data_IF_100034378939
#
_entry.id   IF_100034378939
#
_cell.length_a   1.000
_cell.length_b   1.000
_cell.length_c   1.000
_cell.angle_alpha   90.00
_cell.angle_beta   90.00
_cell.angle_gamma   90.00
#
_symmetry.space_group_name_H-M   'P 1'
#
loop_
_entity.id
_entity.type
_entity.pdbx_description
1 polymer ?
#
# COMPACT_ATOMS: atom_id res chain seq x y z
N UNK A 1 50.84 33.01 -30.45
CA UNK A 1 50.32 32.83 -29.53
C UNK A 1 49.08 32.76 -29.45
N UNK A 2 47.90 31.96 -29.71
CA UNK A 2 46.56 32.38 -30.12
C UNK A 2 46.39 31.29 -29.46
N UNK A 3 45.83 31.45 -27.81
CA UNK A 3 44.71 30.39 -26.95
C UNK A 3 43.55 30.39 -27.16
N UNK A 4 43.37 29.38 -27.89
CA UNK A 4 41.86 28.74 -27.95
C UNK A 4 41.14 28.05 -26.39
N UNK A 5 40.49 28.97 -25.71
CA UNK A 5 39.85 28.47 -24.58
C UNK A 5 38.23 27.65 -25.06
N UNK A 6 38.45 26.04 -24.84
CA UNK A 6 37.36 25.20 -25.09
C UNK A 6 36.68 24.80 -23.78
N UNK A 7 35.48 26.03 -24.00
CA UNK A 7 34.17 25.70 -22.65
C UNK A 7 34.06 24.41 -22.99
N UNK A 8 34.15 23.30 -22.27
CA UNK A 8 33.21 22.65 -22.29
C UNK A 8 32.20 22.56 -21.02
N UNK A 9 30.91 23.05 -21.68
CA UNK A 9 29.49 22.68 -21.42
C UNK A 9 29.31 21.42 -20.84
N UNK A 10 29.53 21.08 -19.39
CA UNK A 10 29.04 20.26 -19.19
C UNK A 10 27.35 20.68 -18.66
N UNK A 11 26.25 19.70 -19.63
CA UNK A 11 25.09 19.42 -19.79
C UNK A 11 24.89 18.48 -18.20
N UNK A 12 24.51 19.33 -17.30
CA UNK A 12 24.16 18.72 -15.70
C UNK A 12 23.02 18.26 -16.55
N UNK A 13 22.61 17.10 -16.97
CA UNK A 13 21.27 16.33 -17.11
C UNK A 13 20.60 16.34 -16.12
N UNK A 14 19.61 17.36 -15.65
CA UNK A 14 19.01 17.57 -14.54
C UNK A 14 17.86 16.45 -14.83
N UNK A 15 18.01 14.86 -14.05
CA UNK A 15 17.37 14.05 -14.42
C UNK A 15 15.98 14.67 -13.66
N UNK A 16 14.90 14.78 -13.99
CA UNK A 16 13.41 15.46 -13.21
C UNK A 16 13.37 13.48 -12.04
N UNK A 17 13.89 12.96 -10.89
CA UNK A 17 13.03 12.20 -10.53
C UNK A 17 12.25 11.78 -10.45
N UNK A 18 10.76 11.34 -11.06
CA UNK A 18 9.87 10.70 -11.07
C UNK A 18 10.44 9.86 -10.25
N UNK A 19 9.95 9.67 -8.72
CA UNK A 19 10.04 8.15 -8.12
C UNK A 19 9.04 7.43 -7.95
N UNK A 20 9.01 6.58 -8.99
CA UNK A 20 8.21 5.76 -9.46
C UNK A 20 8.80 4.44 -9.21
N UNK A 21 7.66 3.14 -8.91
CA UNK A 21 8.23 1.61 -8.31
C UNK A 21 8.94 1.31 -9.97
N UNK A 22 9.82 0.66 -10.07
CA UNK A 22 10.60 0.14 -11.58
C UNK A 22 9.96 -0.75 -11.82
N UNK A 23 9.33 -1.59 -10.66
CA UNK A 23 8.87 -2.94 -11.23
C UNK A 23 7.51 -2.63 -11.00
N UNK A 24 6.56 -1.76 -11.20
CA UNK A 24 5.23 -1.26 -11.38
C UNK A 24 5.27 0.31 -11.93
N UNK A 25 6.00 0.72 -12.91
CA UNK A 25 5.77 2.03 -13.84
C UNK A 25 4.46 2.85 -13.41
N UNK A 26 3.68 2.29 -14.12
CA UNK A 26 2.32 2.44 -14.12
C UNK A 26 1.07 2.58 -12.82
N UNK A 27 1.60 1.49 -11.96
CA UNK A 27 0.88 1.59 -10.69
C UNK A 27 0.56 2.29 -9.80
N UNK A 28 -0.41 2.86 -10.01
CA UNK A 28 -0.97 4.10 -9.01
C UNK A 28 -1.99 3.80 -8.08
N UNK A 29 -2.38 4.81 -6.86
CA UNK A 29 -3.93 4.87 -6.26
C UNK A 29 -4.66 6.24 -6.63
N UNK A 30 -5.78 5.93 -7.59
CA UNK A 30 -6.26 7.23 -7.91
C UNK A 30 -7.94 7.22 -6.64
N UNK A 31 -7.60 8.49 -6.24
CA UNK A 31 -8.78 9.02 -5.66
C UNK A 31 -9.70 9.97 -6.01
N UNK A 32 -11.07 9.39 -6.46
CA UNK A 32 -11.61 10.32 -7.04
C UNK A 32 -12.81 11.07 -6.36
N UNK A 33 -12.58 12.07 -6.26
CA UNK A 33 -13.65 12.78 -5.73
C UNK A 33 -15.14 13.62 -6.65
N UNK A 34 -16.18 12.97 -6.74
CA UNK A 34 -17.71 13.11 -7.30
C UNK A 34 -18.85 14.28 -6.26
N UNK A 35 -18.89 15.44 -6.82
CA UNK A 35 -19.68 16.04 -6.43
C UNK A 35 -21.14 15.87 -7.37
N UNK A 36 -22.03 15.40 -6.26
CA UNK A 36 -23.37 14.36 -6.71
C UNK A 36 -24.40 15.36 -6.51
N UNK A 37 -24.60 16.42 -5.68
CA UNK A 37 -25.57 17.53 -5.61
C UNK A 37 -24.37 18.72 -4.88
N UNK A 38 -25.29 20.16 -5.22
CA UNK A 38 -25.18 21.19 -4.63
C UNK A 38 -26.74 21.28 -3.23
N UNK A 39 -26.20 21.72 -2.17
CA UNK A 39 -27.07 22.06 -1.01
C UNK A 39 -27.23 23.64 -1.13
N UNK A 40 -28.40 24.37 -0.72
CA UNK A 40 -28.33 26.02 0.11
C UNK A 40 -26.90 26.32 0.06
N UNK A 41 -26.47 25.54 1.27
CA UNK A 41 -25.29 25.46 2.02
C UNK A 41 -23.72 25.24 1.59
N UNK A 42 -23.82 24.65 0.54
CA UNK A 42 -22.82 23.33 0.01
C UNK A 42 -22.84 22.48 -0.87
N UNK A 43 -22.60 20.49 -0.41
CA UNK A 43 -22.70 20.03 -1.75
C UNK A 43 -22.34 18.28 -0.94
N UNK A 44 -22.98 17.78 -1.61
CA UNK A 44 -22.67 16.29 -1.43
C UNK A 44 -22.03 15.55 -2.47
N UNK A 45 -20.65 15.11 -1.69
CA UNK A 45 -19.79 14.51 -2.91
C UNK A 45 -19.08 12.84 -2.06
N UNK A 46 -19.26 12.27 -3.31
CA UNK A 46 -18.89 10.84 -3.51
C UNK A 46 -17.00 10.66 -3.45
N UNK A 47 -16.08 10.32 -2.53
CA UNK A 47 -15.10 9.89 -2.53
C UNK A 47 -14.93 8.34 -3.18
N UNK A 48 -13.78 8.04 -4.24
CA UNK A 48 -14.11 6.66 -4.32
C UNK A 48 -12.24 6.79 -4.45
N UNK A 49 -11.58 5.87 -3.65
CA UNK A 49 -10.64 5.23 -3.91
C UNK A 49 -10.15 3.83 -5.16
N UNK A 50 -9.44 4.09 -5.98
CA UNK A 50 -9.30 2.94 -6.50
C UNK A 50 -7.69 2.60 -6.45
N UNK A 51 -7.22 0.96 -6.20
CA UNK A 51 -5.94 1.02 -6.21
C UNK A 51 -5.47 0.17 -7.59
N UNK A 52 -4.39 0.25 -8.32
CA UNK A 52 -4.42 0.25 -9.89
C UNK A 52 -2.54 -0.23 -9.94
N UNK A 53 -2.14 -0.51 -8.65
CA UNK A 53 -0.61 -1.43 -8.13
C UNK A 53 -0.84 -2.51 -8.50
N UNK A 54 0.08 -3.53 -9.07
CA UNK A 54 -0.16 -4.69 -10.04
C UNK A 54 -0.01 -5.64 -8.49
N UNK A 55 0.82 -5.43 -7.97
CA UNK A 55 1.05 -6.56 -6.11
C UNK A 55 0.93 -5.76 -5.06
N UNK A 56 0.69 -4.68 -4.87
CA UNK A 56 1.01 -3.65 -3.86
C UNK A 56 -0.64 -3.56 -3.10
N UNK A 57 -0.67 -4.51 -2.21
CA UNK A 57 -2.00 -4.19 -1.83
C UNK A 57 -1.86 -3.48 -0.57
N UNK A 58 -3.24 -2.81 -0.41
CA UNK A 58 -3.40 -1.73 1.23
C UNK A 58 -3.98 -3.01 1.90
N UNK A 59 -2.84 -3.31 2.92
CA UNK A 59 -3.55 -4.64 4.21
C UNK A 59 -3.86 -3.64 5.31
N UNK A 60 -4.23 -4.11 6.30
CA UNK A 60 -4.71 -3.96 7.77
C UNK A 60 -3.54 -3.16 8.65
N UNK A 61 -3.10 -1.99 9.05
CA UNK A 61 -4.81 -1.43 9.19
C UNK A 61 -5.50 -0.85 8.42
N UNK A 62 -5.24 -1.06 6.91
CA UNK A 62 -6.06 -0.52 6.27
C UNK A 62 -5.67 1.35 5.40
N UNK A 63 -6.10 1.90 4.58
CA UNK A 63 -6.04 3.32 4.07
C UNK A 63 -6.42 4.64 5.49
N UNK A 64 -5.63 5.10 5.39
CA UNK A 64 -6.25 6.36 6.35
C UNK A 64 -5.98 7.71 5.19
N UNK A 65 -7.18 8.38 5.20
CA UNK A 65 -6.88 9.74 4.09
C UNK A 65 -7.34 10.72 5.02
N UNK A 66 -5.97 11.34 4.52
CA UNK A 66 -6.13 13.16 5.34
C UNK A 66 -6.19 13.83 3.96
N UNK A 67 -6.37 15.04 4.04
CA UNK A 67 -6.90 16.30 3.76
C UNK A 67 -6.72 17.66 4.12
N UNK A 68 -6.63 18.88 3.71
CA UNK A 68 -6.73 20.34 4.34
C UNK A 68 -7.69 20.59 3.29
N UNK A 69 -8.44 21.26 4.21
CA UNK A 69 -9.86 22.49 3.45
C UNK A 69 -9.71 23.56 3.14
N UNK A 70 -9.52 23.90 1.92
CA UNK A 70 -8.76 25.55 1.52
C UNK A 70 -9.21 27.04 2.37
N UNK A 71 -10.89 26.88 2.84
CA UNK A 71 -11.98 27.63 3.27
C UNK A 71 -12.11 26.69 5.12
N UNK A 72 -13.24 26.83 5.79
CA UNK A 72 -13.56 26.90 6.90
C UNK A 72 -14.72 25.59 6.81
N UNK A 73 -14.68 24.89 5.27
CA UNK A 73 -15.46 23.99 5.71
C UNK A 73 -15.21 22.65 6.62
N UNK A 74 -16.30 22.27 6.93
CA UNK A 74 -16.97 21.23 8.13
C UNK A 74 -17.76 20.22 7.53
N UNK A 75 -17.58 18.55 7.69
CA UNK A 75 -18.14 17.24 7.22
C UNK A 75 -19.35 17.30 8.04
N UNK A 76 -20.67 17.50 7.58
CA UNK A 76 -21.62 16.83 8.58
C UNK A 76 -22.30 15.84 8.79
N UNK A 77 -22.08 15.02 7.93
CA UNK A 77 -22.31 13.96 7.76
C UNK A 77 -21.07 12.55 7.09
N UNK A 78 -21.07 11.75 7.12
CA UNK A 78 -20.34 10.62 6.80
C UNK A 78 -21.05 9.21 6.78
N UNK A 79 -20.98 8.80 5.66
CA UNK A 79 -21.52 7.41 5.45
C UNK A 79 -20.45 6.51 4.93
N UNK A 80 -19.78 4.98 5.33
CA UNK A 80 -18.73 4.63 4.58
C UNK A 80 -17.65 4.42 5.22
N UNK A 81 -17.16 5.41 5.76
CA UNK A 81 -16.09 5.61 6.23
C UNK A 81 -16.20 6.75 7.83
N UNK A 82 -15.36 6.85 8.22
CA UNK A 82 -15.74 7.63 9.95
C UNK A 82 -14.03 8.51 10.18
N UNK A 83 -14.10 9.95 10.53
CA UNK A 83 -13.20 10.11 11.50
C UNK A 83 -12.61 10.07 12.57
N UNK A 84 -11.69 10.17 12.56
CA UNK A 84 -10.51 9.71 13.64
C UNK A 84 -10.98 10.47 14.76
N UNK A 85 -11.21 11.95 14.87
CA UNK A 85 -11.53 12.84 15.97
C UNK A 85 -12.67 13.83 14.97
N UNK A 86 -13.47 14.10 15.70
CA UNK A 86 -14.38 15.16 15.56
C UNK A 86 -13.57 16.78 15.78
N UNK A 87 -13.03 17.25 16.65
CA UNK A 87 -12.15 18.41 17.08
C UNK A 87 -13.00 19.60 17.52
N UNK A 88 -12.64 20.69 17.81
CA UNK A 88 -13.44 21.82 18.38
C UNK A 88 -14.65 22.21 17.70
N UNK A 89 -15.54 22.01 17.90
CA UNK A 89 -16.81 22.35 17.37
C UNK A 89 -18.02 23.32 18.10
N UNK A 90 -17.46 23.96 19.21
CA UNK A 90 -17.76 25.30 19.82
C UNK A 90 -18.75 26.52 19.27
N UNK A 91 -18.43 25.74 17.85
CA UNK A 91 -19.01 27.85 16.83
C UNK A 91 -20.58 26.78 16.74
N UNK A 92 -20.54 25.82 16.60
CA UNK A 92 -21.97 25.09 16.61
C UNK A 92 -22.99 25.06 17.46
N UNK A 93 -23.75 25.77 18.09
CA UNK A 93 -24.47 26.19 19.51
C UNK A 93 -25.67 25.04 19.49
N UNK A 94 -26.32 24.22 18.16
CA UNK A 94 -27.32 23.36 18.08
C UNK A 94 -26.90 21.86 17.23
N UNK A 95 -27.17 21.69 16.19
CA UNK A 95 -26.88 20.33 15.28
C UNK A 95 -25.03 20.82 14.94
N UNK A 96 -24.25 19.61 16.07
CA UNK A 96 -22.82 19.24 15.68
C UNK A 96 -22.45 18.94 14.36
N UNK A 97 -21.33 19.29 13.35
CA UNK A 97 -21.18 18.66 12.36
C UNK A 97 -20.36 17.24 12.75
N UNK A 98 -20.04 16.43 11.93
CA UNK A 98 -19.57 15.06 12.27
C UNK A 98 -17.95 15.11 12.37
N UNK A 99 -17.53 16.34 11.86
CA UNK A 99 -16.17 16.97 12.18
C UNK A 99 -15.67 18.27 11.65
N UNK A 100 -15.44 18.92 12.45
CA UNK A 100 -14.39 20.55 12.90
C UNK A 100 -12.93 20.77 12.16
N UNK A 101 -12.64 19.35 12.12
CA UNK A 101 -10.82 20.19 12.08
C UNK A 101 -10.80 20.26 10.60
N UNK A 102 -9.77 21.49 10.38
CA UNK A 102 -9.07 22.15 9.18
C UNK A 102 -8.75 20.76 8.23
N UNK A 103 -7.79 19.90 8.83
CA UNK A 103 -7.40 18.50 8.25
C UNK A 103 -8.19 17.80 8.68
N UNK A 104 -8.89 16.99 8.74
CA UNK A 104 -9.38 15.67 9.02
C UNK A 104 -8.83 14.65 8.54
N UNK A 105 -8.87 13.54 9.38
CA UNK A 105 -8.02 12.50 9.00
C UNK A 105 -9.09 10.96 9.02
N UNK A 106 -9.64 10.16 7.85
CA UNK A 106 -10.55 9.56 7.84
C UNK A 106 -9.91 8.17 7.34
N UNK A 107 -11.31 7.25 8.00
CA UNK A 107 -10.19 5.67 8.35
C UNK A 107 -11.71 5.54 7.31
N UNK A 108 -11.60 3.99 6.95
CA UNK A 108 -12.98 2.68 6.28
C UNK A 108 -13.46 2.33 7.96
N UNK A 109 -14.45 1.99 7.84
CA UNK A 109 -15.04 1.40 8.73
C UNK A 109 -14.80 -0.30 8.84
N UNK A 110 -15.13 -1.00 10.17
CA UNK A 110 -15.00 -2.44 10.05
C UNK A 110 -16.41 -2.88 9.34
N UNK A 111 -15.69 -4.06 8.88
CA UNK A 111 -16.77 -4.94 8.52
C UNK A 111 -18.12 -5.50 9.82
N UNK A 112 -19.50 -5.47 9.47
CA UNK A 112 -20.43 -5.75 10.08
C UNK A 112 -21.08 -4.30 10.65
N UNK A 113 -20.81 -2.94 10.34
CA UNK A 113 -21.48 -1.95 10.53
C UNK A 113 -23.00 -2.16 10.13
N UNK A 114 -24.02 -1.21 10.66
CA UNK A 114 -25.70 -1.46 10.32
C UNK A 114 -25.38 -0.81 8.60
N UNK A 115 -27.20 -1.44 7.97
CA UNK A 115 -27.02 -1.33 6.23
C UNK A 115 -26.73 0.59 6.27
N UNK A 116 -27.53 1.18 7.13
CA UNK A 116 -27.51 2.71 7.34
C UNK A 116 -26.33 3.30 7.11
N UNK A 117 -25.39 2.87 7.59
CA UNK A 117 -23.72 3.27 7.59
C UNK A 117 -23.09 2.39 6.52
N UNK A 118 -23.88 1.78 5.80
CA UNK A 118 -22.71 1.77 4.48
C UNK A 118 -22.91 2.11 3.02
N UNK A 119 -22.35 2.05 2.73
CA UNK A 119 -21.97 3.00 0.93
C UNK A 119 -21.11 1.51 0.02
N UNK A 120 -21.64 1.76 -1.15
CA UNK A 120 -21.06 0.94 -2.12
C UNK A 120 -20.03 0.42 -1.46
N UNK A 121 -19.51 -0.95 -1.66
CA UNK A 121 -17.98 -1.29 -1.31
C UNK A 121 -17.16 -0.97 -0.37
N UNK A 122 -17.77 -0.24 0.24
CA UNK A 122 -17.28 0.24 1.58
C UNK A 122 -16.92 -1.02 2.93
N UNK A 123 -16.19 -0.58 3.82
CA UNK A 123 -16.46 -0.82 5.42
C UNK A 123 -15.71 -2.32 5.24
N UNK A 124 -14.76 -2.26 5.01
CA UNK A 124 -14.00 -3.88 5.40
C UNK A 124 -12.59 -3.82 5.85
N UNK A 125 -12.37 -2.31 6.77
CA UNK A 125 -11.32 -1.88 7.47
C UNK A 125 -10.24 -1.60 6.75
N UNK A 126 -10.46 -0.79 5.63
CA UNK A 126 -9.56 -0.24 5.07
C UNK A 126 -8.74 -0.87 4.14
N UNK A 127 -9.02 -2.48 4.02
CA UNK A 127 -8.23 -3.47 2.80
C UNK A 127 -8.72 -3.03 1.50
N UNK A 128 -7.75 -2.67 0.50
CA UNK A 128 -7.70 -2.30 -0.48
C UNK A 128 -6.46 -3.62 -1.55
N UNK A 129 -7.60 -4.39 -2.50
CA UNK A 129 -6.62 -5.31 -3.43
C UNK A 129 -5.73 -5.00 -4.39
N UNK A 130 -4.86 -4.97 -4.64
CA UNK A 130 -3.98 -4.89 -6.33
C UNK A 130 -4.86 -5.46 -7.52
N UNK A 131 -4.37 -4.83 -8.51
CA UNK A 131 -5.25 -5.10 -9.38
C UNK A 131 -5.42 -6.69 -9.93
N UNK A 132 -4.02 -7.42 -9.67
CA UNK A 132 -4.22 -9.30 -9.37
C UNK A 132 -5.51 -9.96 -8.59
N UNK A 133 -6.02 -9.28 -7.94
CA UNK A 133 -7.02 -9.34 -6.92
C UNK A 133 -8.53 -8.74 -6.59
N UNK A 134 -8.65 -7.97 -8.32
CA UNK A 134 -9.78 -7.34 -8.61
C UNK A 134 -9.96 -5.85 -6.98
N UNK A 135 -9.78 -4.70 -7.83
CA UNK A 135 -10.64 -3.08 -7.35
C UNK A 135 -11.47 -3.31 -6.98
N UNK A 136 -11.81 -2.47 -5.57
CA UNK A 136 -12.95 -2.28 -4.96
C UNK A 136 -13.03 -1.08 -4.49
N UNK A 137 -14.04 -0.12 -4.64
CA UNK A 137 -14.13 1.17 -4.28
C UNK A 137 -14.72 0.74 -3.50
N UNK A 138 -14.00 2.11 -2.42
CA UNK A 138 -13.88 3.29 -0.78
C UNK A 138 -14.82 4.07 -1.59
N UNK A 139 -16.18 4.06 -1.06
CA UNK A 139 -16.82 5.40 -1.72
C UNK A 139 -17.26 6.15 -0.06
N UNK A 140 -17.30 7.77 -0.25
CA UNK A 140 -17.41 8.52 1.11
C UNK A 140 -18.62 9.53 0.93
N UNK A 141 -19.36 9.77 1.69
CA UNK A 141 -20.33 10.90 1.14
C UNK A 141 -20.13 11.73 2.23
N UNK A 142 -19.27 12.92 1.56
CA UNK A 142 -19.14 14.29 2.18
C UNK A 142 -20.50 15.28 2.08
N UNK A 143 -20.78 15.99 3.15
CA UNK A 143 -21.88 16.97 3.18
C UNK A 143 -21.09 18.13 3.94
N UNK A 144 -21.06 19.62 2.86
CA UNK A 144 -20.41 20.51 2.64
C UNK A 144 -20.89 21.36 3.25
N UNK A 145 -20.61 22.63 3.30
CA UNK A 145 -21.24 24.23 3.41
C UNK A 145 -19.73 24.99 2.57
N UNK A 146 -20.06 25.87 2.06
CA UNK A 146 -19.22 26.85 1.01
C UNK A 146 -18.80 26.24 -0.40
N UNK A 147 -18.32 27.66 -1.27
CA UNK A 147 -18.57 27.34 -2.58
C UNK A 147 -16.66 26.90 -2.75
N UNK A 148 -16.75 25.84 -3.51
CA UNK A 148 -15.65 24.93 -3.98
C UNK A 148 -14.07 25.74 -4.04
N UNK A 149 -13.05 24.82 -3.59
CA UNK A 149 -11.61 25.16 -3.69
C UNK A 149 -11.40 24.11 -3.40
N UNK A 150 -10.16 23.51 -4.53
CA UNK A 150 -9.33 22.01 -4.25
C UNK A 150 -8.88 21.51 -3.02
N UNK A 151 -9.19 20.79 -2.47
CA UNK A 151 -8.83 20.49 -1.07
C UNK A 151 -7.08 19.96 -1.53
N UNK A 152 -6.33 20.24 -0.42
CA UNK A 152 -5.00 20.28 -0.32
C UNK A 152 -4.71 18.61 0.50
N UNK A 153 -4.44 17.13 -0.17
CA UNK A 153 -4.40 16.25 0.08
C UNK A 153 -3.01 16.27 0.65
N UNK A 154 -2.81 15.56 1.67
CA UNK A 154 -1.59 15.16 2.96
C UNK A 154 -1.60 13.51 2.63
N UNK A 155 0.14 13.15 2.46
CA UNK A 155 0.63 11.76 2.16
C UNK A 155 1.79 11.59 2.81
N UNK A 156 2.64 11.06 3.59
CA UNK A 156 3.22 10.47 3.97
C UNK A 156 4.64 10.06 3.45
N UNK A 157 4.05 8.35 2.53
CA UNK A 157 4.52 7.88 1.50
C UNK A 157 4.58 7.40 0.10
N UNK A 158 3.55 8.55 -0.34
CA UNK A 158 2.89 8.77 -1.81
C UNK A 158 3.49 9.83 -2.40
N UNK A 159 4.01 10.00 -3.68
CA UNK A 159 3.64 11.20 -4.59
C UNK A 159 2.20 11.32 -4.82
N UNK A 160 1.97 12.89 -4.58
CA UNK A 160 0.49 12.97 -4.85
C UNK A 160 0.66 14.11 -6.40
N UNK A 161 0.25 13.29 -7.34
CA UNK A 161 -0.26 14.52 -8.50
C UNK A 161 -1.48 14.59 -8.59
N UNK A 162 -2.02 15.98 -8.96
CA UNK A 162 -3.50 16.27 -9.13
C UNK A 162 -3.48 16.10 -10.64
N UNK A 163 -4.91 15.52 -10.92
CA UNK A 163 -5.79 15.30 -12.63
C UNK A 163 -6.00 16.22 -12.72
N UNK A 164 -6.45 16.34 -13.88
CA UNK A 164 -7.39 17.74 -14.45
C UNK A 164 -8.75 17.34 -13.96
N UNK A 165 -9.59 18.53 -14.06
CA UNK A 165 -11.40 18.46 -13.25
C UNK A 165 -11.84 18.01 -14.79
N UNK A 166 -12.55 16.35 -14.65
CA UNK A 166 -13.65 16.01 -15.81
C UNK A 166 -15.02 16.69 -15.09
N UNK A 167 -15.48 17.09 -16.22
CA UNK A 167 -16.54 17.94 -16.27
C UNK A 167 -17.80 16.75 -16.68
N UNK A 168 -19.30 16.36 -16.06
CA UNK A 168 -19.66 15.30 -16.22
C UNK A 168 -19.62 13.85 -16.72
N UNK A 169 -18.71 13.03 -15.67
CA UNK A 169 -19.06 11.50 -15.68
C UNK A 169 -20.37 10.96 -15.32
N UNK A 170 -21.29 10.13 -15.72
CA UNK A 170 -22.48 9.40 -15.62
C UNK A 170 -21.99 8.43 -15.01
N UNK A 171 -22.73 8.14 -13.34
CA UNK A 171 -22.81 6.95 -12.88
C UNK A 171 -24.38 6.20 -12.74
N UNK A 172 -23.88 4.73 -12.63
CA UNK A 172 -25.13 4.01 -12.11
C UNK A 172 -25.43 3.90 -10.61
N UNK A 173 -27.07 4.16 -10.52
CA UNK A 173 -27.33 4.00 -9.07
C UNK A 173 -26.69 2.50 -8.81
N UNK A 174 -26.70 2.20 -6.97
CA UNK A 174 -26.45 1.11 -6.76
C UNK A 174 -27.46 0.38 -7.69
N UNK A 175 -28.43 0.51 -7.83
CA UNK A 175 -29.50 -0.67 -8.59
C UNK A 175 -28.84 -1.27 -9.99
N UNK A 176 -28.22 0.19 -10.30
CA UNK A 176 -28.35 -0.45 -11.77
C UNK A 176 -29.30 0.31 -12.96
N UNK A 177 -30.19 0.38 -12.18
CA UNK A 177 -31.90 1.83 -12.42
C UNK A 177 -31.54 2.47 -13.18
N UNK A 178 -31.12 3.93 -12.44
CA UNK A 178 -30.67 5.22 -12.70
C UNK A 178 -29.39 5.46 -12.92
N UNK A 179 -29.00 6.53 -14.10
CA UNK A 179 -27.82 7.19 -13.97
C UNK A 179 -28.13 8.90 -12.81
N UNK A 180 -26.82 9.03 -12.45
CA UNK A 180 -26.86 10.22 -11.91
C UNK A 180 -25.26 10.58 -12.34
N UNK A 181 -25.67 12.01 -12.87
CA UNK A 181 -23.99 13.08 -13.33
C UNK A 181 -24.35 13.54 -12.50
N UNK A 182 -22.51 13.75 -12.18
CA UNK A 182 -21.64 14.61 -11.10
C UNK A 182 -21.75 15.73 -11.42
N UNK A 183 -21.65 16.61 -10.68
CA UNK A 183 -21.96 18.11 -11.43
C UNK A 183 -20.47 18.13 -11.71
N UNK A 184 -19.35 17.91 -11.03
CA UNK A 184 -17.80 18.31 -10.48
C UNK A 184 -17.29 17.02 -10.67
N UNK A 185 -16.31 16.50 -11.49
CA UNK A 185 -15.03 15.10 -10.72
C UNK A 185 -14.22 15.39 -10.57
N UNK A 186 -13.34 15.76 -9.13
CA UNK A 186 -11.97 15.91 -9.22
C UNK A 186 -10.65 14.58 -8.75
N UNK A 187 -9.63 14.32 -9.63
CA UNK A 187 -9.32 12.83 -9.99
C UNK A 187 -7.93 13.80 -8.89
N UNK A 188 -7.00 12.82 -8.64
CA UNK A 188 -5.46 12.95 -7.65
C UNK A 188 -5.25 11.69 -7.53
N UNK A 189 -4.00 10.99 -8.20
CA UNK A 189 -3.22 10.47 -8.98
C UNK A 189 -2.31 10.02 -7.76
N UNK A 190 -2.20 9.39 -6.89
CA UNK A 190 -0.64 9.31 -6.01
C UNK A 190 0.10 7.94 -6.21
N UNK A 191 1.08 8.19 -6.40
CA UNK A 191 2.44 7.11 -6.74
C UNK A 191 3.38 6.93 -5.99
N UNK A 192 3.36 5.55 -5.64
CA UNK A 192 4.58 4.67 -4.92
C UNK A 192 5.54 5.30 -5.05
N UNK A 193 6.41 5.75 -4.20
CA UNK A 193 7.92 5.96 -4.00
C UNK A 193 8.19 5.32 -3.06
N UNK A 194 9.31 4.33 -3.22
CA UNK A 194 9.74 3.32 -2.52
C UNK A 194 10.96 4.37 -1.38
N UNK A 195 11.66 5.21 -1.88
CA UNK A 195 12.43 6.31 -1.45
C UNK A 195 12.07 6.75 -0.30
N UNK A 196 10.52 7.93 -0.20
CA UNK A 196 9.53 8.49 0.30
C UNK A 196 8.95 7.40 1.13
N UNK A 197 8.74 6.46 1.39
CA UNK A 197 8.10 5.09 2.07
C UNK A 197 8.63 4.65 3.19
N UNK A 198 10.06 4.63 2.59
CA UNK A 198 10.93 4.00 3.89
C UNK A 198 12.79 4.31 3.46
N UNK A 199 12.84 5.03 4.79
CA UNK A 199 14.26 5.00 5.00
C UNK A 199 15.18 4.09 4.85
N UNK A 200 14.68 2.82 5.44
CA UNK A 200 14.91 1.34 5.10
C UNK A 200 14.56 -0.02 4.60
N UNK A 201 15.34 -0.62 3.99
CA UNK A 201 14.39 -1.71 3.23
C UNK A 201 13.75 -2.69 4.33
N UNK A 202 12.38 -3.40 3.99
CA UNK A 202 11.31 -3.64 4.73
C UNK A 202 11.70 -5.39 4.81
N UNK A 203 12.43 -5.69 3.94
CA UNK A 203 13.21 -7.19 3.74
C UNK A 203 14.26 -7.52 3.51
N UNK A 204 15.11 -8.20 3.73
CA UNK A 204 16.45 -9.10 3.25
C UNK A 204 16.48 -10.30 2.56
N UNK A 205 16.96 -10.59 1.54
CA UNK A 205 17.29 -11.54 0.74
C UNK A 205 18.42 -12.16 1.26
N UNK A 206 18.85 -13.83 1.45
CA UNK A 206 19.77 -14.84 1.53
C UNK A 206 19.78 -15.55 1.01
N UNK A 207 21.06 -16.27 0.10
CA UNK A 207 21.16 -17.10 -0.65
C UNK A 207 21.95 -18.02 -0.41
N UNK A 208 21.50 -19.51 -1.23
CA UNK A 208 22.44 -20.51 -1.13
C UNK A 208 22.24 -21.22 -2.28
N UNK A 209 23.04 -21.57 -2.39
CA UNK A 209 23.50 -22.50 -3.61
C UNK A 209 23.06 -24.31 -3.52
N UNK A 210 23.37 -25.25 -5.09
CA UNK A 210 23.62 -26.34 -5.05
C UNK A 210 24.83 -26.95 -4.54
N UNK A 211 25.56 -26.53 -4.80
CA UNK A 211 27.54 -26.89 -4.49
C UNK A 211 28.09 -26.22 -2.99
N UNK A 212 26.64 -25.60 -2.75
CA UNK A 212 27.60 -24.98 -1.22
C UNK A 212 26.56 -24.96 -0.65
N UNK A 213 26.36 -25.60 0.98
CA UNK A 213 25.16 -25.64 1.85
C UNK A 213 25.29 -24.11 2.48
N UNK A 214 26.47 -23.62 2.55
CA UNK A 214 26.68 -22.43 3.50
C UNK A 214 25.78 -20.81 2.47
N UNK A 215 24.79 -21.09 3.65
CA UNK A 215 23.71 -19.61 3.38
C UNK A 215 24.71 -18.46 3.77
N UNK A 216 24.20 -17.77 2.42
CA UNK A 216 25.11 -16.73 2.66
C UNK A 216 23.95 -15.54 3.08
N UNK A 217 24.22 -15.36 4.14
CA UNK A 217 23.24 -14.71 5.18
C UNK A 217 22.80 -12.88 4.91
N UNK A 218 21.64 -12.57 5.06
CA UNK A 218 21.48 -11.20 5.00
C UNK A 218 22.71 -10.50 6.08
N UNK A 219 22.88 -9.17 5.25
CA UNK A 219 23.97 -8.16 5.62
C UNK A 219 23.23 -7.81 7.03
N UNK A 220 24.38 -7.71 8.01
CA UNK A 220 24.51 -7.00 9.20
C UNK A 220 23.47 -5.70 9.02
N UNK A 221 22.32 -5.62 10.25
CA UNK A 221 21.50 -4.46 9.96
C UNK A 221 20.64 -3.48 9.02
N UNK A 222 20.65 -5.02 8.00
CA UNK A 222 20.31 -4.56 6.75
C UNK A 222 19.02 -3.74 6.34
N UNK A 223 18.35 -3.76 7.75
CA UNK A 223 16.57 -2.99 7.38
C UNK A 223 16.41 -1.50 8.65
N UNK A 224 17.91 -1.41 9.08
CA UNK A 224 18.33 -0.29 9.88
C UNK A 224 18.27 -0.91 11.49
N UNK A 225 19.14 -0.86 12.30
CA UNK A 225 19.55 -1.11 13.63
C UNK A 225 19.23 -0.07 14.50
N UNK A 226 18.32 0.51 15.37
CA UNK A 226 17.79 1.31 16.34
C UNK A 226 17.94 -0.13 17.62
N UNK A 227 18.48 1.12 18.59
CA UNK A 227 18.73 0.55 19.74
C UNK A 227 18.32 -1.17 20.41
N UNK A 228 19.12 -1.26 20.88
CA UNK A 228 19.01 -3.15 21.83
C UNK A 228 18.29 -3.55 22.23
N UNK A 229 16.70 -1.94 22.30
CA UNK A 229 15.35 -2.40 23.37
C UNK A 229 14.33 -2.75 21.82
N UNK A 230 14.74 -2.65 20.73
CA UNK A 230 13.71 -2.83 19.44
C UNK A 230 13.45 -4.25 19.32
N UNK A 231 13.56 -5.09 19.70
CA UNK A 231 13.66 -6.83 19.27
C UNK A 231 13.87 -7.12 20.24
N UNK A 232 12.41 -8.49 20.27
CA UNK A 232 12.77 -9.43 21.25
C UNK A 232 13.37 -11.27 20.53
N UNK A 233 13.90 -11.82 22.17
CA UNK A 233 14.63 -12.49 21.48
C UNK A 233 13.60 -13.71 22.02
N UNK A 234 14.42 -14.90 20.96
CA UNK A 234 13.04 -15.65 20.41
C UNK A 234 13.21 -16.82 21.44
N UNK A 235 11.61 -17.46 22.24
CA UNK A 235 11.54 -18.01 22.89
C UNK A 235 11.78 -17.64 24.47
N UNK A 236 11.77 -16.26 24.41
CA UNK A 236 11.76 -15.16 25.52
C UNK A 236 10.12 -15.70 26.23
N UNK A 237 10.22 -15.54 27.81
CA UNK A 237 8.62 -15.33 28.26
C UNK A 237 7.82 -14.39 28.16
N UNK A 238 8.59 -13.39 27.95
CA UNK A 238 7.86 -12.08 26.95
C UNK A 238 6.68 -12.10 25.91
N UNK A 239 7.05 -13.56 25.37
CA UNK A 239 6.06 -13.51 24.54
C UNK A 239 4.73 -14.12 24.45
N UNK A 240 4.80 -14.75 25.76
CA UNK A 240 4.01 -15.17 26.71
C UNK A 240 2.67 -14.18 27.23
N UNK A 241 3.26 -13.10 27.03
CA UNK A 241 2.19 -12.02 27.61
C UNK A 241 0.92 -11.27 27.05
N UNK A 242 -0.05 -11.90 28.03
CA UNK A 242 -1.86 -11.53 26.92
C UNK A 242 -1.00 -9.60 26.48
N UNK A 243 -1.40 -9.39 25.31
CA UNK A 243 -1.82 -8.19 24.57
C UNK A 243 0.11 -7.78 23.60
N UNK A 244 1.05 -8.60 24.15
CA UNK A 244 2.27 -8.19 23.27
C UNK A 244 2.29 -8.04 21.67
N UNK A 245 1.27 -8.94 21.38
CA UNK A 245 1.50 -9.54 20.10
C UNK A 245 -0.09 -8.60 19.05
N UNK A 246 -0.47 -8.01 20.41
CA UNK A 246 -1.76 -7.16 19.12
C UNK A 246 -0.72 -6.27 18.97
N UNK A 247 -1.39 -5.94 17.53
CA UNK A 247 -0.66 -4.50 16.59
C UNK A 247 -1.32 -2.90 17.60
N UNK A 248 -0.46 -2.33 17.57
CA UNK A 248 -0.05 -0.93 18.33
C UNK A 248 -0.72 0.23 17.35
N UNK A 249 -1.45 0.96 17.65
CA UNK A 249 -2.18 2.24 16.83
C UNK A 249 -1.02 2.64 15.78
N UNK A 250 0.17 2.68 16.29
CA UNK A 250 1.32 3.26 15.62
C UNK A 250 1.74 2.57 14.45
N UNK A 251 1.73 1.34 14.66
CA UNK A 251 1.88 -0.06 13.61
C UNK A 251 3.62 -0.48 13.34
N UNK A 252 4.13 0.29 15.02
CA UNK A 252 5.18 -0.63 15.54
C UNK A 252 5.89 -1.80 15.54
N UNK A 253 6.61 -2.08 14.55
CA UNK A 253 6.78 -3.29 14.20
C UNK A 253 7.71 -4.35 15.99
N UNK A 254 7.21 -5.54 16.16
CA UNK A 254 7.91 -5.95 16.99
C UNK A 254 8.45 -7.29 16.72
N UNK A 255 10.21 -6.78 16.45
CA UNK A 255 10.74 -7.48 15.60
C UNK A 255 11.32 -8.99 16.77
N UNK A 256 11.62 -10.00 16.13
CA UNK A 256 12.34 -11.13 16.41
C UNK A 256 13.78 -10.92 16.33
N UNK A 257 14.84 -10.86 17.09
CA UNK A 257 16.18 -10.06 17.49
C UNK A 257 17.42 -11.12 16.42
N UNK A 258 17.15 -10.62 15.21
CA UNK A 258 18.61 -11.29 14.47
C UNK A 258 19.50 -10.32 14.16
N UNK A 259 20.88 -11.06 13.57
CA UNK A 259 21.85 -10.32 12.99
C UNK A 259 21.54 -8.74 11.67
N UNK A 260 19.72 -8.92 10.97
CA UNK A 260 19.93 -8.38 9.91
C UNK A 260 18.75 -7.06 9.91
N UNK A 261 18.13 -7.66 10.98
CA UNK A 261 17.16 -7.16 12.33
C UNK A 261 16.10 -6.44 10.80
N UNK A 262 15.57 -7.16 10.06
CA UNK A 262 14.50 -7.51 8.90
C UNK A 262 13.10 -7.85 9.27
N UNK A 263 11.99 -7.54 9.38
CA UNK A 263 10.79 -7.54 9.54
C UNK A 263 10.37 -9.58 8.44
N UNK A 264 11.11 -9.43 7.51
CA UNK A 264 10.62 -10.41 6.58
C UNK A 264 12.38 -10.08 6.10
N UNK A 265 12.60 -11.95 5.69
CA UNK A 265 13.56 -12.49 5.46
C UNK A 265 13.23 -13.33 3.96
N UNK A 266 13.88 -13.32 2.86
CA UNK A 266 13.48 -13.91 1.97
C UNK A 266 14.73 -15.14 1.93
N UNK A 267 14.86 -16.13 1.71
CA UNK A 267 15.90 -17.18 1.33
C UNK A 267 15.48 -17.76 -0.15
N UNK A 268 17.20 -17.54 -1.13
CA UNK A 268 16.38 -17.87 -2.26
C UNK A 268 17.96 -19.57 -2.33
N UNK A 269 17.36 -20.52 -2.39
CA UNK A 269 17.88 -21.71 -2.53
C UNK A 269 17.83 -22.37 -4.30
N UNK A 270 19.07 -22.09 -4.45
CA UNK A 270 19.21 -23.22 -5.69
C UNK A 270 19.53 -24.53 -5.48
N UNK A 271 18.49 -25.53 -5.86
CA UNK A 271 18.54 -26.71 -5.87
C UNK A 271 19.24 -27.35 -6.84
N UNK A 272 19.02 -27.03 -7.71
CA UNK A 272 19.55 -28.09 -9.19
C UNK A 272 19.89 -26.51 -10.28
N UNK A 273 20.76 -26.62 -10.92
CA UNK A 273 21.20 -25.80 -11.76
C UNK A 273 22.05 -27.10 -13.08
N UNK A 274 21.00 -27.49 -13.89
CA UNK A 274 21.65 -27.88 -15.15
C UNK A 274 21.52 -27.16 -16.44
N UNK A 275 22.34 -27.92 -17.40
CA UNK A 275 22.37 -27.06 -18.68
C UNK A 275 20.30 -26.66 -19.03
N UNK A 276 19.68 -27.73 -19.13
CA UNK A 276 18.27 -28.08 -19.47
C UNK A 276 17.41 -27.20 -18.89
N UNK A 277 17.71 -26.93 -17.31
CA UNK A 277 16.71 -26.57 -16.24
C UNK A 277 17.60 -26.23 -14.94
N UNK A 278 17.21 -25.48 -14.29
CA UNK A 278 17.35 -24.93 -13.03
C UNK A 278 16.14 -25.16 -11.98
N UNK A 279 16.27 -25.42 -10.64
CA UNK A 279 15.15 -25.28 -9.93
C UNK A 279 15.39 -24.01 -8.73
N UNK A 280 14.80 -23.97 -7.88
CA UNK A 280 14.97 -23.11 -6.49
C UNK A 280 13.73 -22.79 -5.74
N UNK A 281 14.55 -23.18 -4.41
CA UNK A 281 13.26 -23.33 -3.41
C UNK A 281 13.07 -21.76 -2.58
N UNK A 282 12.24 -20.95 -2.73
CA UNK A 282 12.02 -19.79 -2.19
C UNK A 282 11.65 -20.08 -0.58
N UNK A 283 11.81 -19.65 0.20
CA UNK A 283 11.33 -19.54 1.31
C UNK A 283 11.26 -18.07 2.25
N UNK A 284 9.87 -18.04 2.48
CA UNK A 284 9.55 -16.21 3.12
C UNK A 284 8.99 -16.13 4.59
N UNK A 285 9.95 -15.58 5.44
CA UNK A 285 10.16 -15.90 6.33
C UNK A 285 9.47 -14.56 6.93
N UNK A 286 8.58 -14.43 8.39
CA UNK A 286 8.07 -13.00 9.08
C UNK A 286 8.97 -13.35 10.19
N UNK A 287 9.57 -12.43 10.65
CA UNK A 287 9.93 -12.38 12.02
C UNK A 287 9.41 -11.31 12.25
N UNK A 288 8.45 -10.73 12.33
CA UNK A 288 7.07 -9.69 13.02
C UNK A 288 6.57 -10.29 13.99
N UNK A 289 6.10 -10.25 15.25
CA UNK A 289 5.44 -10.82 16.36
C UNK A 289 4.09 -10.12 16.05
N UNK A 290 3.66 -8.35 15.43
CA UNK A 290 2.48 -7.95 15.61
C UNK A 290 1.75 -8.01 14.03
N UNK A 291 2.42 -8.26 13.15
CA UNK A 291 2.35 -8.18 12.04
C UNK A 291 1.66 -9.56 11.32
N UNK A 292 0.87 -9.96 10.98
CA UNK A 292 0.80 -10.93 10.12
C UNK A 292 0.46 -10.24 8.27
N UNK A 293 0.89 -10.94 7.58
CA UNK A 293 0.85 -10.43 5.90
C UNK A 293 -0.23 -11.16 5.14
N UNK A 294 -1.73 -10.69 5.27
CA UNK A 294 -2.73 -11.69 4.05
C UNK A 294 -2.00 -11.11 2.81
N UNK A 295 -2.64 -11.89 1.69
CA UNK A 295 -2.62 -11.36 0.08
C UNK A 295 -1.31 -10.70 0.02
N UNK A 296 -0.34 -11.81 0.93
CA UNK A 296 1.21 -11.03 0.65
C UNK A 296 1.91 -11.61 -1.19
N UNK A 297 2.31 -10.66 -1.32
CA UNK A 297 3.24 -10.80 -2.89
C UNK A 297 4.26 -10.82 -2.72
N UNK A 298 5.33 -11.58 -3.82
CA UNK A 298 6.95 -11.50 -4.01
C UNK A 298 6.96 -11.25 -5.21
N UNK A 299 7.70 -9.75 -5.49
CA UNK A 299 7.85 -9.72 -6.98
C UNK A 299 9.16 -10.06 -7.23
N UNK A 300 9.96 -10.66 -7.96
CA UNK A 300 10.93 -10.56 -8.28
C UNK A 300 11.89 -10.38 -9.59
N UNK A 301 12.74 -9.50 -9.79
CA UNK A 301 13.45 -9.90 -11.15
C UNK A 301 14.62 -10.68 -11.13
N UNK A 302 14.78 -11.31 -11.72
CA UNK A 302 15.59 -12.30 -12.43
C UNK A 302 15.62 -13.05 -14.05
N UNK A 303 17.07 -13.13 -14.29
CA UNK A 303 17.02 -13.52 -16.03
C UNK A 303 16.00 -14.66 -16.51
N UNK A 304 16.11 -15.52 -15.64
CA UNK A 304 15.70 -17.17 -15.58
C UNK A 304 14.44 -16.81 -15.21
N UNK A 305 13.51 -15.55 -14.86
CA UNK A 305 12.04 -16.15 -15.53
C UNK A 305 11.75 -15.61 -16.20
N UNK A 306 12.12 -15.43 -17.35
CA UNK A 306 11.56 -15.45 -18.61
C UNK A 306 11.33 -16.54 -19.32
N UNK A 307 11.22 -17.58 -18.54
CA UNK A 307 10.89 -18.88 -18.82
C UNK A 307 10.98 -20.00 -17.93
N UNK A 308 9.33 -19.48 -17.20
CA UNK A 308 8.88 -20.46 -16.27
C UNK A 308 8.44 -21.76 -16.33
N UNK A 309 8.22 -23.08 -16.02
CA UNK A 309 7.54 -23.94 -16.65
C UNK A 309 6.63 -24.13 -15.57
N UNK A 310 7.06 -24.47 -14.58
CA UNK A 310 6.18 -24.60 -13.15
C UNK A 310 7.03 -24.16 -11.97
N UNK A 311 5.41 -23.76 -10.98
CA UNK A 311 5.85 -23.38 -9.59
C UNK A 311 4.51 -24.60 -8.99
N UNK A 312 5.30 -24.57 -7.78
CA UNK A 312 4.99 -25.25 -7.11
C UNK A 312 4.64 -25.01 -5.75
N UNK A 313 3.19 -25.08 -5.03
CA UNK A 313 2.88 -24.49 -3.72
C UNK A 313 2.33 -22.90 -3.70
N UNK A 314 3.38 -21.83 -4.72
CA UNK A 314 2.81 -20.55 -5.06
C UNK A 314 1.85 -20.28 -6.47
N UNK A 315 1.75 -19.32 -6.57
CA UNK A 315 0.70 -18.79 -7.63
C UNK A 315 1.42 -18.22 -8.53
N UNK A 316 1.58 -18.23 -9.48
CA UNK A 316 2.82 -17.28 -10.50
C UNK A 316 2.15 -16.71 -11.57
N UNK A 317 2.83 -15.55 -11.77
CA UNK A 317 2.08 -14.59 -12.92
C UNK A 317 3.46 -13.50 -12.99
N UNK A 318 3.67 -14.02 -14.28
CA UNK A 318 5.05 -12.94 -14.99
C UNK A 318 4.39 -11.69 -15.07
N UNK A 319 5.36 -10.80 -14.91
CA UNK A 319 4.85 -9.31 -14.85
C UNK A 319 5.80 -8.57 -16.18
N UNK A 320 5.39 -7.87 -16.90
CA UNK A 320 6.16 -7.43 -17.91
C UNK A 320 6.22 -5.80 -17.49
N UNK A 321 6.82 -5.57 -17.03
CA UNK A 321 6.82 -3.71 -16.66
C UNK A 321 6.80 -2.90 -18.14
N UNK A 322 8.05 -2.85 -18.76
CA UNK A 322 8.66 -2.25 -19.61
C UNK A 322 8.19 -3.54 -21.26
N UNK A 323 7.48 -4.18 -21.79
CA UNK A 323 6.79 -5.22 -22.50
C UNK A 323 8.22 -5.39 -23.00
N UNK A 324 9.63 -5.53 -23.28
CA UNK A 324 10.37 -5.74 -23.61
C UNK A 324 11.42 -6.91 -22.42
N UNK A 325 10.93 -6.48 -21.30
CA UNK A 325 11.52 -7.32 -20.42
C UNK A 325 10.43 -8.15 -19.58
N UNK A 326 10.83 -9.61 -19.65
CA UNK A 326 9.95 -10.63 -19.22
C UNK A 326 10.25 -11.33 -18.05
N UNK A 327 11.75 -10.86 -17.52
CA UNK A 327 12.42 -11.03 -16.21
C UNK A 327 11.76 -11.34 -14.90
N UNK A 328 10.67 -11.04 -14.83
CA UNK A 328 10.39 -10.38 -13.52
C UNK A 328 8.73 -11.59 -13.35
N UNK A 329 8.99 -11.55 -12.30
CA UNK A 329 7.82 -13.07 -11.57
C UNK A 329 7.36 -12.84 -10.28
N UNK A 330 6.41 -12.56 -10.75
CA UNK A 330 5.17 -12.40 -9.33
C UNK A 330 4.72 -13.41 -8.53
N UNK A 331 4.96 -13.76 -7.52
CA UNK A 331 4.71 -14.81 -6.94
C UNK A 331 3.76 -14.38 -5.49
N UNK A 332 2.11 -15.60 -5.49
CA UNK A 332 1.52 -15.01 -4.27
C UNK A 332 0.97 -16.42 -3.90
N UNK A 333 0.19 -16.10 -2.14
CA UNK A 333 -0.01 -17.40 -1.59
C UNK A 333 -1.65 -17.50 -2.68
N UNK A 334 -1.68 -19.21 -2.77
CA UNK A 334 -2.87 -19.60 -3.20
C UNK A 334 -3.90 -19.63 -2.17
N UNK A 335 -5.32 -19.04 -2.41
CA UNK A 335 -6.07 -18.69 -0.99
C UNK A 335 -6.62 -19.95 -0.66
N UNK A 336 -6.92 -19.82 0.72
CA UNK A 336 -7.15 -21.02 1.91
C UNK A 336 -6.01 -22.06 2.16
N UNK A 337 -4.56 -21.70 1.15
CA UNK A 337 -3.76 -22.50 1.53
C UNK A 337 -2.73 -21.80 2.22
N UNK A 338 -1.76 -21.00 1.48
CA UNK A 338 -0.60 -20.44 2.18
C UNK A 338 -0.97 -19.00 1.90
N UNK A 339 -2.46 -17.99 1.73
CA UNK A 339 -2.84 -16.75 1.78
C UNK A 339 -2.53 -15.56 2.59
N UNK A 340 -1.83 -16.51 3.86
CA UNK A 340 -1.74 -15.80 5.18
C UNK A 340 -0.23 -16.36 5.39
N UNK A 341 0.58 -15.03 5.42
CA UNK A 341 1.96 -15.48 6.59
C UNK A 341 2.06 -15.10 7.52
N UNK A 342 1.70 -15.84 9.15
CA UNK A 342 1.85 -15.69 9.93
C UNK A 342 2.89 -14.85 10.70
N UNK A 343 2.67 -14.24 12.01
CA UNK A 343 3.40 -14.15 12.79
C UNK A 343 4.91 -14.67 12.96
N UNK A 344 6.22 -13.90 13.57
CA UNK A 344 7.19 -14.96 13.81
C UNK A 344 7.18 -15.76 15.20
N UNK A 345 6.54 -17.03 14.52
CA UNK A 345 5.96 -18.59 15.18
C UNK A 345 6.27 -19.55 14.25
N UNK A 346 6.59 -20.71 14.56
CA UNK A 346 6.63 -21.74 13.61
C UNK A 346 5.83 -21.98 12.20
N UNK A 347 4.61 -21.46 12.12
CA UNK A 347 4.11 -21.10 11.26
C UNK A 347 4.10 -19.76 10.41
N UNK A 348 4.69 -18.93 10.88
CA UNK A 348 5.32 -18.01 10.04
C UNK A 348 6.39 -18.10 8.97
N UNK A 349 6.37 -18.73 8.22
CA UNK A 349 7.08 -19.39 7.42
C UNK A 349 5.82 -20.15 5.80
N UNK A 350 6.36 -19.51 4.56
CA UNK A 350 5.80 -20.31 3.66
C UNK A 350 7.18 -20.50 2.86
N UNK A 351 6.95 -21.33 1.91
CA UNK A 351 7.88 -22.10 0.88
C UNK A 351 7.33 -22.72 -0.61
N UNK A 352 7.89 -22.87 -1.85
CA UNK A 352 7.90 -22.92 -2.86
C UNK A 352 9.33 -23.23 -3.38
N UNK A 353 8.74 -24.46 -4.59
CA UNK A 353 9.81 -24.63 -5.48
C UNK A 353 9.25 -24.15 -6.90
N UNK A 354 10.52 -23.66 -7.66
CA UNK A 354 10.31 -22.88 -9.36
C UNK A 354 11.17 -23.67 -9.81
#
# INVERSE_FOLDING_TARGET
>A
MRLFFCLCFFFMIIFTTYAYDPLDPNGNITLKWDIMSWTADGYVATVTMNNFQIYRHIQNPGWTLGWAWAKKEVIWSMVGAQTTEQGVCSKFKGNVPHCCKKVPTVVDLLPGVPYNQQFSNCCKGGVVGALGSRSIISCIIVSEKFKTERPKYQTEHFLVQFGEILTEPNYPDYWNRRTHASAVTWNVTCTYSQFLARKHPSCCVSFSSFYNDTITPCPSCACGCENKKSCVKAHSKILTKKGLNTPRKDNAPLLQCTHHMCPVRVHWHVKVNCKDYWRVKIAITNFNYRMNHTLWTLAVQHPNLNNVTQVFSFDYKSVAPYGSINDTGMFYGTKFYNDLLMEARPSGNVQSEV
#
